data_IF_142617642828
#
_entry.id   IF_142617642828
#
_cell.length_a   1.000
_cell.length_b   1.000
_cell.length_c   1.000
_cell.angle_alpha   90.00
_cell.angle_beta   90.00
_cell.angle_gamma   90.00
#
_symmetry.space_group_name_H-M   'P 1'
#
loop_
_entity.id
_entity.type
_entity.pdbx_description
1 polymer ?
#
# COMPACT_ATOMS: atom_id res chain seq x y z
N UNK A 1 -27.77 10.30 -20.30
CA UNK A 1 -27.10 9.22 -19.96
C UNK A 1 -26.97 8.78 -21.54
N UNK A 2 -25.66 8.44 -21.63
CA UNK A 2 -25.11 7.73 -22.59
C UNK A 2 -24.63 6.15 -22.38
N UNK A 3 -24.80 5.49 -23.37
CA UNK A 3 -24.82 3.84 -23.73
C UNK A 3 -23.38 3.70 -24.32
N UNK A 4 -22.38 2.76 -23.65
CA UNK A 4 -21.48 2.44 -24.27
C UNK A 4 -21.95 0.61 -24.69
N UNK A 5 -21.59 0.15 -25.84
CA UNK A 5 -22.00 -1.69 -26.14
C UNK A 5 -20.51 -1.82 -26.22
N UNK A 6 -20.46 -3.05 -25.64
CA UNK A 6 -19.07 -3.68 -25.15
C UNK A 6 -19.71 -5.09 -25.72
N UNK A 7 -18.60 -5.91 -26.84
CA UNK A 7 -18.74 -7.35 -27.30
C UNK A 7 -17.81 -8.09 -26.43
N UNK A 8 -18.34 -8.95 -25.09
CA UNK A 8 -17.34 -10.18 -25.03
C UNK A 8 -17.60 -11.30 -25.23
N UNK A 9 -16.72 -12.75 -25.99
CA UNK A 9 -16.86 -13.73 -26.18
C UNK A 9 -18.36 -13.94 -27.18
N UNK A 10 -18.82 -12.97 -27.83
CA UNK A 10 -19.64 -12.63 -29.05
C UNK A 10 -21.41 -12.85 -28.31
N UNK A 11 -20.96 -12.31 -26.75
CA UNK A 11 -22.15 -11.53 -26.20
C UNK A 11 -22.12 -9.61 -25.94
N UNK A 12 -22.81 -9.12 -26.36
CA UNK A 12 -23.17 -7.32 -26.41
C UNK A 12 -23.96 -7.54 -24.96
N UNK A 13 -23.14 -6.27 -24.28
CA UNK A 13 -23.56 -5.98 -23.06
C UNK A 13 -23.85 -3.90 -23.31
N UNK A 14 -25.04 -3.76 -23.09
CA UNK A 14 -24.78 -2.28 -22.86
C UNK A 14 -24.49 -1.57 -21.60
N UNK A 15 -24.02 -0.78 -21.59
CA UNK A 15 -23.58 -0.16 -20.07
C UNK A 15 -23.93 1.37 -20.56
N UNK A 16 -24.26 1.83 -18.61
CA UNK A 16 -24.48 2.98 -18.81
C UNK A 16 -23.45 3.55 -18.64
N UNK A 17 -22.80 4.97 -18.76
CA UNK A 17 -22.19 6.09 -18.48
C UNK A 17 -22.64 7.33 -18.14
N UNK A 18 -22.05 8.06 -17.40
CA UNK A 18 -22.02 9.81 -17.65
C UNK A 18 -21.11 10.26 -18.98
N UNK A 19 -21.43 11.11 -18.60
CA UNK A 19 -20.78 12.23 -19.92
C UNK A 19 -19.55 12.34 -19.80
N UNK A 20 -18.06 11.86 -20.61
CA UNK A 20 -17.00 11.97 -20.71
C UNK A 20 -16.48 10.75 -20.09
N UNK A 21 -16.70 9.80 -19.19
CA UNK A 21 -16.05 8.84 -19.06
C UNK A 21 -16.36 7.28 -20.16
N UNK A 22 -17.14 7.81 -21.20
CA UNK A 22 -17.22 6.77 -22.31
C UNK A 22 -15.53 6.10 -22.83
N UNK A 23 -14.36 6.63 -23.36
CA UNK A 23 -13.21 6.41 -23.53
C UNK A 23 -12.89 5.51 -22.62
N UNK A 24 -12.47 6.11 -21.45
CA UNK A 24 -11.98 4.80 -20.08
C UNK A 24 -12.66 4.17 -19.95
N UNK A 25 -13.99 3.78 -19.78
CA UNK A 25 -14.90 2.60 -20.38
C UNK A 25 -14.90 1.87 -21.23
N UNK A 26 -14.32 2.09 -22.85
CA UNK A 26 -13.95 1.56 -23.28
C UNK A 26 -12.49 0.57 -23.51
N UNK A 27 -12.02 1.43 -22.84
CA UNK A 27 -10.15 0.56 -22.07
C UNK A 27 -10.15 0.28 -21.06
N UNK A 28 -11.12 -0.04 -20.59
CA UNK A 28 -11.66 -1.03 -19.33
C UNK A 28 -12.16 -2.60 -20.36
N UNK A 29 -13.05 -1.86 -20.95
CA UNK A 29 -13.95 -3.42 -21.88
C UNK A 29 -12.66 -4.09 -22.51
N UNK A 30 -12.07 -3.43 -23.60
CA UNK A 30 -10.98 -3.90 -24.16
C UNK A 30 -10.15 -4.57 -23.06
N UNK A 31 -9.70 -3.94 -21.96
CA UNK A 31 -8.88 -5.16 -21.13
C UNK A 31 -9.65 -5.66 -20.35
N UNK A 32 -10.88 -6.25 -20.25
CA UNK A 32 -11.79 -7.07 -19.97
C UNK A 32 -11.60 -8.20 -21.27
N UNK A 33 -12.27 -7.66 -22.35
CA UNK A 33 -11.89 -8.57 -23.38
C UNK A 33 -10.78 -9.28 -24.01
N UNK A 34 -9.72 -8.82 -23.83
CA UNK A 34 -8.12 -9.69 -23.90
C UNK A 34 -8.08 -10.84 -23.28
N UNK A 35 -8.39 -10.66 -21.96
CA UNK A 35 -8.30 -11.79 -20.97
C UNK A 35 -9.52 -12.74 -21.10
N UNK A 36 -10.80 -12.43 -21.57
CA UNK A 36 -11.66 -13.52 -21.77
C UNK A 36 -10.73 -13.86 -22.92
N UNK A 37 -10.40 -13.38 -23.72
CA UNK A 37 -10.23 -14.04 -24.95
C UNK A 37 -8.93 -15.10 -24.91
N UNK A 38 -8.15 -14.83 -24.11
CA UNK A 38 -7.13 -15.10 -23.93
C UNK A 38 -7.70 -16.66 -23.02
N UNK A 39 -8.45 -16.44 -22.29
CA UNK A 39 -9.00 -17.64 -21.54
C UNK A 39 -10.00 -18.69 -22.64
N UNK A 40 -10.44 -17.92 -23.28
CA UNK A 40 -11.05 -19.01 -24.56
C UNK A 40 -10.48 -19.79 -25.33
N UNK A 41 -9.09 -19.13 -25.69
CA UNK A 41 -8.16 -19.96 -26.46
C UNK A 41 -7.30 -20.81 -25.51
N UNK A 42 -7.44 -20.60 -24.29
CA UNK A 42 -6.34 -22.23 -23.06
C UNK A 42 -7.61 -22.84 -23.10
N UNK A 43 -8.85 -22.53 -22.53
CA UNK A 43 -9.37 -23.32 -21.89
C UNK A 43 -10.67 -23.99 -22.89
N UNK A 44 -10.70 -23.43 -24.01
CA UNK A 44 -11.90 -23.90 -25.23
C UNK A 44 -12.83 -23.08 -24.59
N UNK A 45 -14.31 -23.30 -25.21
CA UNK A 45 -15.49 -23.10 -25.09
C UNK A 45 -16.03 -23.50 -23.76
N UNK A 46 -15.82 -23.02 -22.35
CA UNK A 46 -16.29 -23.12 -21.06
C UNK A 46 -17.25 -21.86 -21.08
N UNK A 47 -17.98 -22.37 -20.01
CA UNK A 47 -19.15 -21.41 -19.88
C UNK A 47 -19.29 -20.32 -19.42
N UNK A 48 -19.89 -18.86 -19.86
CA UNK A 48 -19.57 -17.26 -20.11
C UNK A 48 -19.37 -17.01 -18.31
N UNK A 49 -20.04 -17.78 -17.66
CA UNK A 49 -19.58 -16.74 -16.26
C UNK A 49 -18.41 -17.68 -15.75
N UNK A 50 -18.20 -18.64 -16.13
CA UNK A 50 -16.61 -19.29 -15.60
C UNK A 50 -15.65 -17.99 -16.04
N UNK A 51 -15.73 -18.14 -17.16
CA UNK A 51 -14.63 -17.40 -18.23
C UNK A 51 -14.64 -16.03 -17.57
N UNK A 52 -16.19 -15.64 -16.75
CA UNK A 52 -15.80 -13.97 -16.41
C UNK A 52 -15.28 -14.16 -14.78
N UNK A 53 -15.27 -14.95 -14.36
CA UNK A 53 -15.01 -15.27 -12.97
C UNK A 53 -13.54 -15.85 -13.06
N UNK A 54 -13.46 -15.98 -13.42
CA UNK A 54 -11.33 -16.04 -13.73
C UNK A 54 -11.01 -15.13 -14.59
N UNK A 55 -11.47 -14.66 -15.52
CA UNK A 55 -11.10 -12.94 -15.67
C UNK A 55 -11.08 -12.00 -15.12
N UNK A 56 -12.11 -12.23 -14.05
CA UNK A 56 -11.93 -10.99 -13.15
C UNK A 56 -11.24 -11.21 -11.89
N UNK A 57 -10.98 -12.63 -11.26
CA UNK A 57 -10.18 -13.10 -10.39
C UNK A 57 -8.60 -12.35 -10.73
N UNK A 58 -7.78 -12.55 -12.12
CA UNK A 58 -6.56 -12.73 -12.52
C UNK A 58 -6.48 -10.61 -13.20
N UNK A 59 -7.52 -10.61 -13.22
CA UNK A 59 -7.50 -8.49 -12.96
C UNK A 59 -7.72 -7.91 -11.78
N UNK A 60 -8.14 -9.12 -10.83
CA UNK A 60 -7.66 -8.36 -9.30
C UNK A 60 -6.74 -8.47 -8.60
N UNK A 61 -5.95 -9.94 -9.10
CA UNK A 61 -4.65 -10.42 -9.01
C UNK A 61 -3.77 -9.64 -9.67
N UNK A 62 -4.15 -8.96 -10.55
CA UNK A 62 -2.67 -8.06 -11.84
C UNK A 62 -2.94 -6.48 -10.93
N UNK A 63 -4.23 -6.00 -10.21
CA UNK A 63 -3.88 -4.76 -9.64
C UNK A 63 -3.66 -4.94 -8.27
N UNK A 64 -3.74 -6.17 -7.61
CA UNK A 64 -3.30 -6.17 -6.14
C UNK A 64 -1.65 -6.16 -6.10
N UNK A 65 -0.92 -6.71 -7.11
CA UNK A 65 0.60 -6.60 -7.18
C UNK A 65 0.94 -5.52 -7.54
N UNK A 66 0.34 -5.14 -8.14
CA UNK A 66 0.68 -3.59 -9.23
C UNK A 66 0.51 -2.56 -7.74
N UNK A 67 -0.58 -2.78 -7.21
CA UNK A 67 -0.80 -2.27 -5.76
C UNK A 67 0.46 -2.35 -4.62
N UNK A 68 0.59 -3.47 -4.10
CA UNK A 68 1.53 -4.03 -3.79
C UNK A 68 3.36 -3.20 -3.41
N UNK A 69 3.56 -3.79 -5.39
CA UNK A 69 4.71 -3.24 -5.85
C UNK A 69 5.23 -1.56 -6.08
N UNK A 70 3.83 -0.25 -6.00
CA UNK A 70 3.93 0.62 -5.56
C UNK A 70 4.21 1.05 -4.26
N UNK A 71 3.45 0.43 -3.50
CA UNK A 71 3.70 0.79 -1.84
C UNK A 71 4.80 0.52 -1.41
N UNK A 72 5.59 -0.81 -1.99
CA UNK A 72 7.06 -0.81 -1.41
C UNK A 72 7.71 0.38 -2.77
N UNK A 73 7.17 0.65 -3.65
CA UNK A 73 8.21 1.51 -4.04
C UNK A 73 8.54 3.46 -3.67
N UNK A 74 6.90 2.94 -3.49
CA UNK A 74 7.00 4.53 -2.35
C UNK A 74 7.36 4.21 -0.69
N UNK A 75 7.83 3.21 -0.31
CA UNK A 75 8.44 3.32 0.84
C UNK A 75 10.02 3.29 0.68
N UNK A 76 10.54 3.01 -0.50
CA UNK A 76 12.02 3.17 -0.50
C UNK A 76 12.10 4.55 -1.37
N UNK A 77 11.54 5.19 -1.75
CA UNK A 77 11.53 6.30 -2.11
C UNK A 77 11.34 7.14 -1.34
N UNK A 78 10.54 6.88 -0.34
CA UNK A 78 10.30 7.62 1.14
C UNK A 78 11.66 7.93 1.79
N UNK A 79 12.34 6.36 2.15
CA UNK A 79 13.43 6.57 2.81
C UNK A 79 14.66 7.06 2.09
N UNK A 80 14.84 6.80 0.36
CA UNK A 80 15.76 7.67 -0.41
C UNK A 80 15.78 8.99 0.21
N UNK A 81 14.82 9.61 -0.05
CA UNK A 81 14.36 11.21 0.50
C UNK A 81 14.98 11.10 1.66
N UNK A 82 14.45 10.46 3.05
CA UNK A 82 15.16 11.05 4.38
C UNK A 82 16.39 10.94 4.00
N UNK A 83 17.30 10.50 3.27
CA UNK A 83 18.49 9.75 3.33
C UNK A 83 18.83 11.51 3.24
N UNK A 84 18.47 11.52 2.09
CA UNK A 84 19.24 13.06 0.75
C UNK A 84 18.96 14.52 2.00
N UNK A 85 18.16 13.89 2.98
CA UNK A 85 17.20 14.98 3.82
C UNK A 85 17.86 15.07 5.44
N UNK A 86 18.63 14.46 5.54
CA UNK A 86 19.28 14.15 6.87
C UNK A 86 20.52 15.18 6.85
N UNK A 87 20.17 15.96 7.73
CA UNK A 87 21.10 17.30 7.98
C UNK A 87 22.41 16.55 8.47
N UNK A 88 23.67 16.85 7.88
CA UNK A 88 24.99 16.59 8.49
C UNK A 88 24.51 17.06 9.59
N UNK A 89 24.61 16.44 10.56
CA UNK A 89 24.41 16.92 12.44
C UNK A 89 25.31 16.21 13.02
N UNK A 90 26.58 17.47 13.35
CA UNK A 90 26.97 17.47 14.41
C UNK A 90 28.93 16.94 14.59
N UNK A 91 29.45 17.11 13.54
CA UNK A 91 30.76 17.64 13.83
C UNK A 91 31.29 18.98 14.08
N UNK A 92 30.75 19.27 15.29
CA UNK A 92 31.49 20.29 15.49
C UNK A 92 32.11 20.25 17.25
N UNK A 93 33.10 20.94 17.56
CA UNK A 93 34.41 20.32 18.78
C UNK A 93 33.77 21.47 19.44
N UNK A 94 33.09 20.75 20.93
CA UNK A 94 33.04 22.02 21.92
C UNK A 94 34.42 21.10 23.32
N UNK A 95 35.48 21.13 22.49
CA UNK A 95 36.33 21.23 23.86
C UNK A 95 36.26 22.38 24.96
N UNK A 96 35.85 21.88 26.18
CA UNK A 96 35.58 22.33 27.84
C UNK A 96 36.19 21.49 28.59
N UNK A 97 37.82 21.73 28.69
CA UNK A 97 38.56 21.29 29.36
C UNK A 97 38.23 22.14 30.61
N UNK A 98 37.64 22.48 32.06
CA UNK A 98 38.07 23.71 33.22
C UNK A 98 37.83 22.60 33.71
N UNK A 99 38.96 22.39 35.02
CA UNK A 99 39.16 21.55 35.95
C UNK A 99 38.45 22.12 37.37
N UNK A 100 38.18 21.15 38.13
CA UNK A 100 37.59 21.44 39.29
C UNK A 100 36.68 20.49 40.63
N UNK A 101 37.80 19.60 40.89
CA UNK A 101 37.32 18.87 41.89
C UNK A 101 37.28 19.55 43.42
N UNK A 102 36.29 19.23 44.35
CA UNK A 102 36.44 18.97 46.02
C UNK A 102 35.07 18.22 46.51
N UNK A 103 35.21 17.64 47.20
CA UNK A 103 34.25 16.77 48.15
C UNK A 103 33.21 17.51 49.37
N UNK A 104 32.29 17.06 49.61
CA UNK A 104 31.56 17.00 50.33
C UNK A 104 29.90 16.24 51.02
N UNK A 105 30.27 15.39 51.62
CA UNK A 105 28.96 14.65 51.92
C UNK A 105 27.50 14.82 52.40
N UNK A 106 26.84 14.29 52.58
CA UNK A 106 25.22 14.43 53.28
C UNK A 106 24.29 14.97 53.02
N UNK A 107 22.87 14.04 53.10
CA UNK A 107 22.54 13.46 53.80
C UNK A 107 21.18 12.75 53.08
N UNK A 108 20.88 11.69 53.86
CA UNK A 108 19.50 10.85 53.39
C UNK A 108 18.57 10.91 53.17
N UNK A 109 17.91 10.26 52.82
CA UNK A 109 15.87 9.99 52.77
C UNK A 109 14.65 11.30 52.46
N UNK A 110 13.57 10.45 51.55
CA UNK A 110 12.56 10.21 51.58
C UNK A 110 11.68 10.35 51.02
N UNK A 111 10.91 9.28 50.61
CA UNK A 111 9.57 8.69 49.45
C UNK A 111 9.33 8.99 48.51
N UNK A 112 9.36 7.83 47.88
CA UNK A 112 8.75 7.31 46.92
C UNK A 112 7.87 6.65 46.62
N UNK A 113 6.21 6.72 46.60
CA UNK A 113 5.19 5.95 46.97
C UNK A 113 5.06 5.15 45.46
N UNK A 114 4.43 3.77 45.04
CA UNK A 114 4.91 2.92 44.59
C UNK A 114 3.89 3.37 42.73
N UNK A 115 4.64 2.57 42.30
CA UNK A 115 4.20 1.98 41.12
C UNK A 115 3.46 0.64 40.66
N UNK A 116 1.91 1.07 40.69
CA UNK A 116 1.15 -0.07 40.78
C UNK A 116 1.07 0.05 38.58
N UNK A 117 1.09 -0.84 38.22
CA UNK A 117 0.41 -0.98 37.10
C UNK A 117 0.57 -2.39 36.14
N UNK A 118 -0.32 -3.52 36.65
CA UNK A 118 0.30 -4.85 36.70
C UNK A 118 -0.38 -4.94 35.12
N UNK A 119 0.68 -5.53 33.99
CA UNK A 119 0.08 -5.89 33.03
C UNK A 119 -0.76 -6.99 33.09
N UNK A 120 -1.56 -7.14 32.25
CA UNK A 120 -2.92 -7.86 32.03
C UNK A 120 -2.34 -8.11 30.26
N UNK A 121 -1.62 -9.49 29.99
CA UNK A 121 -1.63 -9.81 28.64
C UNK A 121 -2.58 -10.55 28.07
N UNK A 122 -3.39 -10.80 27.16
CA UNK A 122 -3.95 -11.70 26.41
C UNK A 122 -5.62 -11.85 26.53
N UNK A 123 -5.82 -12.06 24.85
CA UNK A 123 -6.97 -12.80 24.40
C UNK A 123 -8.24 -12.77 24.98
N UNK A 124 -8.86 -12.49 23.94
CA UNK A 124 -10.38 -13.10 23.09
C UNK A 124 -11.26 -13.87 23.91
#
# INVERSE_FOLDING_TARGET
>A
MRQVSVTLNGRTYRLACDDGDEGRLMELAAHVKARVEQLTMEFGQVGDDRLLLMSALLIADELWDTRRALEVQIEEATEMLRQLTEPASAGDSDDAGDDGRADASGEDATSKAPSGEVTKARSA
#
